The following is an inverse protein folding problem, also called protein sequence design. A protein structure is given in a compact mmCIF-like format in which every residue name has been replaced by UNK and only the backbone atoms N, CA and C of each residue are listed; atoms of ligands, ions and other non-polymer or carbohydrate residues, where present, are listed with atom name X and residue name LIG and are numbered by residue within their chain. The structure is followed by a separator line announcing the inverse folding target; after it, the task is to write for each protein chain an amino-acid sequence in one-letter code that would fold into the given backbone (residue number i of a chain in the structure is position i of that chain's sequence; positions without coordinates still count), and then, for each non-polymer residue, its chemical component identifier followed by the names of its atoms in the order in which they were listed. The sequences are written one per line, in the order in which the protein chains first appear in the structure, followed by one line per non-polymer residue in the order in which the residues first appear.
data_IF_299202122227
#
_entry.id   IF_299202122227
#
_cell.length_a   1.000
_cell.length_b   1.000
_cell.length_c   1.000
_cell.angle_alpha   90.00
_cell.angle_beta   90.00
_cell.angle_gamma   90.00
#
_symmetry.space_group_name_H-M   'P 1'
#
loop_
_entity.id
_entity.type
_entity.pdbx_description
1 polymer ?
#
# COMPACT_ATOMS: atom_id res chain seq x y z
N UNK A 1 25.69 -13.57 24.09
CA UNK A 1 24.65 -15.14 23.37
C UNK A 1 23.50 -14.48 23.19
N UNK A 2 23.67 -14.38 21.66
CA UNK A 2 22.14 -14.12 21.22
C UNK A 2 21.72 -15.90 21.04
N UNK A 3 20.26 -15.44 21.34
CA UNK A 3 19.44 -17.24 21.27
C UNK A 3 19.46 -17.38 19.50
N UNK A 4 20.23 -18.86 19.28
CA UNK A 4 20.47 -19.78 17.97
C UNK A 4 18.63 -19.78 17.84
N UNK A 5 18.14 -19.14 17.77
CA UNK A 5 16.13 -18.74 16.87
C UNK A 5 16.52 -20.10 15.95
N UNK A 6 15.71 -20.93 15.96
CA UNK A 6 15.86 -22.05 14.69
C UNK A 6 15.34 -21.72 13.65
N UNK A 7 15.29 -22.08 12.22
CA UNK A 7 14.57 -21.65 10.98
C UNK A 7 12.88 -21.66 11.22
N UNK A 8 12.72 -22.58 12.30
CA UNK A 8 11.24 -22.73 12.54
C UNK A 8 10.73 -21.79 12.81
N UNK A 9 11.18 -21.47 14.15
CA UNK A 9 11.03 -19.66 14.81
C UNK A 9 11.55 -18.47 14.23
N UNK A 10 12.17 -18.39 13.56
CA UNK A 10 12.23 -17.14 12.31
C UNK A 10 11.36 -17.23 11.91
N UNK A 11 11.01 -18.73 10.76
CA UNK A 11 9.79 -18.58 9.81
C UNK A 11 8.51 -18.41 10.48
N UNK A 12 8.38 -18.71 11.27
CA UNK A 12 7.23 -17.87 12.72
C UNK A 12 7.22 -16.70 12.60
N UNK A 13 8.31 -16.12 13.19
CA UNK A 13 8.48 -14.87 13.41
C UNK A 13 8.03 -14.04 11.98
N UNK A 14 8.61 -14.04 11.01
CA UNK A 14 8.16 -13.59 9.69
C UNK A 14 6.68 -13.60 9.57
N UNK A 15 6.44 -15.17 9.67
CA UNK A 15 4.73 -15.04 9.26
C UNK A 15 3.90 -14.26 10.49
N UNK A 16 4.15 -13.83 11.30
CA UNK A 16 3.59 -13.20 12.31
C UNK A 16 3.74 -11.67 11.26
N UNK A 17 4.91 -11.54 11.43
CA UNK A 17 5.27 -9.84 10.52
C UNK A 17 4.11 -9.65 9.59
N UNK A 18 3.70 -10.63 8.44
CA UNK A 18 2.89 -10.44 7.41
C UNK A 18 1.20 -10.40 8.07
N UNK A 19 1.09 -11.49 9.28
CA UNK A 19 -0.11 -11.81 9.66
C UNK A 19 -0.76 -11.30 10.43
N UNK A 20 0.09 -10.61 11.77
CA UNK A 20 -0.42 -9.67 12.25
C UNK A 20 -0.71 -8.08 11.56
N UNK A 21 -2.10 -7.91 10.96
CA UNK A 21 -2.69 -6.33 10.68
C UNK A 21 -1.82 -6.04 11.72
N UNK A 22 -1.19 -4.97 11.53
CA UNK A 22 -0.78 -3.56 11.94
C UNK A 22 0.33 -4.51 12.85
N UNK A 23 2.01 -4.55 12.34
CA UNK A 23 2.39 -4.74 13.54
C UNK A 23 2.66 -3.74 14.78
N UNK A 24 1.98 -3.93 16.04
CA UNK A 24 1.71 -3.39 16.74
C UNK A 24 2.34 -2.03 16.93
N UNK A 25 2.31 -0.96 16.93
CA UNK A 25 3.03 -0.31 17.42
C UNK A 25 4.33 -0.61 18.24
N UNK A 26 4.35 -1.03 19.04
CA UNK A 26 5.28 -1.60 20.20
C UNK A 26 6.21 -2.60 19.74
N UNK A 27 5.66 -3.39 18.83
CA UNK A 27 6.72 -4.40 18.21
C UNK A 27 7.39 -4.34 16.76
N UNK A 28 7.00 -2.62 16.29
CA UNK A 28 7.92 -2.64 15.45
C UNK A 28 9.12 -2.79 15.01
N UNK A 29 10.09 -1.97 16.16
CA UNK A 29 11.72 -2.16 17.41
C UNK A 29 11.82 -3.54 16.58
N UNK A 30 10.81 -4.56 16.93
CA UNK A 30 11.20 -6.19 17.03
C UNK A 30 11.71 -6.65 15.81
N UNK A 31 10.52 -5.84 14.75
CA UNK A 31 11.13 -5.99 12.84
C UNK A 31 11.74 -5.36 12.46
N UNK A 32 12.30 -4.17 12.82
CA UNK A 32 13.34 -3.29 12.35
C UNK A 32 14.51 -4.01 11.72
N UNK A 33 15.08 -4.79 11.71
CA UNK A 33 15.88 -5.42 11.24
C UNK A 33 15.93 -6.27 9.87
N UNK A 34 14.28 -6.97 10.02
CA UNK A 34 13.50 -7.78 8.72
C UNK A 34 13.43 -6.52 7.73
N UNK A 35 12.58 -5.29 8.22
CA UNK A 35 12.32 -5.01 7.31
C UNK A 35 13.08 -3.90 6.47
N UNK A 36 14.46 -3.87 7.33
CA UNK A 36 15.46 -3.00 6.74
C UNK A 36 15.88 -3.40 5.95
N UNK A 37 16.06 -5.55 5.99
CA UNK A 37 17.14 -5.95 4.79
C UNK A 37 16.16 -6.31 3.70
N UNK A 38 14.34 -6.42 3.77
CA UNK A 38 13.74 -6.59 3.08
C UNK A 38 13.90 -5.25 2.04
N UNK A 39 13.60 -3.89 2.72
CA UNK A 39 13.62 -2.44 1.85
C UNK A 39 14.97 -2.37 1.27
N UNK A 40 16.23 -2.87 1.40
CA UNK A 40 17.77 -2.61 1.10
C UNK A 40 17.71 -3.70 0.20
N UNK A 41 17.43 -5.24 -0.30
CA UNK A 41 17.37 -5.95 -1.05
C UNK A 41 16.33 -5.57 -2.20
N UNK A 42 14.73 -4.87 -1.87
CA UNK A 42 13.81 -4.53 -2.84
C UNK A 42 14.22 -3.41 -3.72
N UNK A 43 15.03 -2.24 -2.94
CA UNK A 43 15.52 -1.36 -3.77
C UNK A 43 16.87 -1.65 -4.43
N UNK A 44 16.95 -2.75 -4.85
CA UNK A 44 18.47 -3.32 -5.27
C UNK A 44 18.18 -3.86 -6.57
N UNK A 45 16.89 -4.77 -6.26
CA UNK A 45 15.95 -5.58 -7.44
C UNK A 45 15.03 -4.51 -8.47
N UNK A 46 15.20 -3.24 -7.80
CA UNK A 46 14.18 -2.18 -8.77
C UNK A 46 14.43 -1.83 -10.02
N UNK A 47 14.68 -2.91 -11.02
CA UNK A 47 14.65 -2.56 -12.08
C UNK A 47 13.12 -2.69 -13.09
N UNK A 48 12.88 -1.34 -13.62
CA UNK A 48 11.69 -0.96 -14.39
C UNK A 48 10.09 -1.36 -13.99
N UNK A 49 9.66 -0.60 -13.05
CA UNK A 49 8.09 -0.72 -12.78
C UNK A 49 7.83 -2.14 -12.32
N UNK A 50 8.68 -3.18 -11.76
CA UNK A 50 7.74 -4.21 -11.09
C UNK A 50 7.63 -4.17 -9.87
N UNK A 51 6.62 -4.32 -8.92
CA UNK A 51 6.42 -3.65 -7.64
C UNK A 51 6.49 -4.96 -6.98
N UNK A 52 7.18 -6.31 -6.91
CA UNK A 52 7.93 -6.88 -6.34
C UNK A 52 8.51 -8.37 -7.27
N UNK A 53 10.13 -8.55 -6.64
CA UNK A 53 10.64 -9.39 -7.47
C UNK A 53 9.76 -10.46 -7.31
N UNK A 54 10.28 -11.76 -8.31
CA UNK A 54 9.85 -13.36 -8.53
C UNK A 54 10.68 -13.92 -7.57
N UNK A 55 11.49 -13.46 -7.40
CA UNK A 55 12.54 -14.02 -5.77
C UNK A 55 13.33 -12.74 -5.07
N UNK A 56 13.01 -12.90 -3.73
CA UNK A 56 13.57 -11.56 -2.76
C UNK A 56 14.79 -12.85 -2.17
N UNK A 57 15.81 -12.58 -2.07
CA UNK A 57 16.24 -13.50 -0.63
C UNK A 57 16.92 -12.32 -0.36
N UNK A 58 17.08 -13.04 1.28
CA UNK A 58 17.81 -11.88 2.53
C UNK A 58 18.49 -12.92 3.52
N UNK A 59 19.66 -12.19 3.18
CA UNK A 59 20.86 -13.05 3.99
C UNK A 59 21.06 -12.45 5.34
N UNK A 60 21.37 -13.78 5.90
CA UNK A 60 22.04 -13.43 7.90
C UNK A 60 20.76 -12.59 8.54
N UNK A 61 19.61 -13.22 8.30
CA UNK A 61 18.53 -13.08 9.07
C UNK A 61 18.75 -13.69 10.36
N UNK A 62 19.37 -13.06 11.54
CA UNK A 62 19.54 -13.84 12.44
C UNK A 62 20.38 -15.06 12.12
N UNK A 63 20.98 -15.45 11.06
CA UNK A 63 22.16 -16.63 10.76
C UNK A 63 21.27 -17.45 10.20
N UNK A 64 20.34 -17.03 9.49
CA UNK A 64 19.53 -17.31 8.49
C UNK A 64 19.39 -17.09 6.79
N UNK A 65 19.46 -17.82 5.59
CA UNK A 65 18.68 -16.91 4.42
C UNK A 65 17.27 -17.06 4.37
N UNK A 66 16.61 -16.27 3.96
CA UNK A 66 15.14 -16.07 3.90
C UNK A 66 15.16 -15.94 2.12
N UNK A 67 14.29 -16.72 1.61
CA UNK A 67 13.77 -16.59 0.64
C UNK A 67 11.85 -16.61 0.31
N UNK A 68 12.01 -15.33 -0.40
CA UNK A 68 10.41 -15.41 -0.98
C UNK A 68 10.36 -15.61 -2.48
N UNK A 69 9.58 -16.80 -3.17
CA UNK A 69 9.28 -17.08 -4.03
C UNK A 69 7.74 -16.97 -4.90
N UNK A 70 7.63 -15.72 -5.27
CA UNK A 70 6.21 -15.43 -6.21
C UNK A 70 5.68 -16.95 -7.15
N UNK A 71 4.96 -17.04 -6.99
CA UNK A 71 4.06 -18.32 -7.73
C UNK A 71 4.28 -18.08 -9.34
N UNK A 72 4.75 -18.84 -9.76
CA UNK A 72 4.98 -18.72 -11.38
C UNK A 72 3.51 -18.26 -11.90
N UNK A 73 3.76 -18.24 -13.35
CA UNK A 73 2.62 -17.32 -14.41
C UNK A 73 1.74 -18.45 -13.96
N UNK A 74 1.66 -19.97 -14.25
CA UNK A 74 0.60 -20.47 -14.39
C UNK A 74 -0.07 -20.81 -13.19
N UNK A 75 0.16 -20.31 -12.02
CA UNK A 75 -0.39 -20.53 -10.27
C UNK A 75 -1.10 -19.88 -9.59
N UNK A 76 -2.47 -19.18 -10.77
CA UNK A 76 -3.22 -17.67 -10.50
C UNK A 76 -3.37 -17.56 -9.00
N UNK A 77 -3.95 -18.58 -7.76
CA UNK A 77 -4.38 -18.95 -6.77
C UNK A 77 -3.24 -18.33 -5.92
N UNK A 78 -1.77 -18.98 -6.31
CA UNK A 78 -1.15 -19.09 -5.40
C UNK A 78 -0.09 -17.82 -4.51
N UNK A 79 0.00 -18.89 -3.23
CA UNK A 79 0.54 -18.12 -2.06
C UNK A 79 2.48 -17.64 -2.47
N UNK A 80 2.88 -16.79 -1.93
CA UNK A 80 4.14 -16.77 -2.01
C UNK A 80 4.75 -17.50 -0.86
N UNK A 81 5.81 -18.36 -1.58
CA UNK A 81 6.64 -19.03 -1.15
C UNK A 81 7.71 -18.78 0.19
N UNK A 82 7.64 -18.63 1.34
CA UNK A 82 8.73 -18.49 2.59
C UNK A 82 9.34 -19.74 2.63
N UNK A 83 10.80 -19.43 2.34
CA UNK A 83 11.18 -20.45 2.79
C UNK A 83 12.84 -19.66 3.77
N UNK A 84 12.98 -20.66 4.88
CA UNK A 84 14.04 -20.30 5.78
C UNK A 84 14.79 -21.39 6.33
N UNK A 85 16.30 -21.04 5.37
CA UNK A 85 17.06 -22.31 5.89
C UNK A 85 18.28 -21.97 6.70
N UNK A 86 18.86 -22.75 7.50
CA UNK A 86 20.45 -22.77 8.38
C UNK A 86 21.13 -24.17 7.84
N UNK A 87 21.97 -24.03 6.99
CA UNK A 87 22.80 -24.86 6.54
C UNK A 87 22.04 -26.10 6.19
N UNK A 88 21.76 -27.37 6.22
CA UNK A 88 20.89 -28.25 5.81
C UNK A 88 19.03 -28.60 6.16
N UNK A 89 18.87 -27.28 7.62
CA UNK A 89 17.72 -27.06 8.22
C UNK A 89 16.91 -26.22 7.38
N UNK A 90 15.76 -26.78 6.97
CA UNK A 90 14.88 -26.09 5.92
C UNK A 90 13.43 -26.11 6.78
N UNK A 91 13.00 -24.14 6.99
CA UNK A 91 11.04 -24.51 7.00
C UNK A 91 10.54 -23.85 5.86
N UNK A 92 9.36 -24.47 5.58
CA UNK A 92 8.71 -23.47 4.65
C UNK A 92 6.95 -22.84 5.00
N UNK A 93 6.33 -22.23 4.85
CA UNK A 93 5.37 -21.73 4.99
C UNK A 93 4.48 -21.20 3.84
N UNK A 94 3.60 -20.38 3.51
CA UNK A 94 2.71 -19.83 2.63
C UNK A 94 2.42 -18.52 3.23
N UNK A 95 2.38 -17.39 2.11
CA UNK A 95 1.91 -16.06 2.65
C UNK A 95 0.99 -15.58 1.24
N UNK A 96 0.00 -15.51 1.62
CA UNK A 96 -0.72 -14.47 0.67
C UNK A 96 -0.28 -13.35 -0.48
N UNK A 97 -0.60 -13.62 -1.27
CA UNK A 97 0.48 -12.89 -2.74
C UNK A 97 0.16 -11.56 -2.15
N UNK A 98 -1.27 -11.34 -2.41
CA UNK A 98 -1.81 -9.60 -1.96
C UNK A 98 -0.95 -8.97 -0.82
N UNK A 99 -0.88 -9.84 0.22
CA UNK A 99 -0.66 -9.21 1.76
C UNK A 99 1.00 -9.06 1.38
N UNK A 100 2.37 -9.90 0.39
CA UNK A 100 3.81 -9.55 0.08
C UNK A 100 3.51 -8.90 -0.45
N UNK A 101 2.93 -8.77 -1.69
CA UNK A 101 3.09 -7.64 -2.52
C UNK A 101 3.05 -6.37 -2.19
N UNK A 102 1.72 -6.16 -0.65
CA UNK A 102 1.78 -4.56 -0.37
C UNK A 102 2.68 -4.48 1.09
N UNK A 103 3.00 -4.94 1.51
CA UNK A 103 4.13 -5.12 2.49
C UNK A 103 5.52 -4.34 1.46
N UNK A 104 6.08 -5.01 0.30
CA UNK A 104 6.87 -5.08 0.06
C UNK A 104 7.14 -3.44 -1.15
N UNK A 105 5.43 -3.01 -1.58
CA UNK A 105 5.68 -1.38 -1.94
C UNK A 105 5.46 -0.56 -0.78
N UNK A 106 5.07 -0.98 0.28
CA UNK A 106 4.90 -0.28 1.31
C UNK A 106 6.38 -0.23 2.14
N UNK A 107 7.53 -1.02 1.83
CA UNK A 107 8.62 -0.82 2.44
C UNK A 107 9.68 0.11 1.19
N UNK A 108 9.24 0.03 0.10
CA UNK A 108 9.37 0.87 -1.47
C UNK A 108 9.06 2.66 -0.86
N UNK A 109 7.96 2.53 -0.73
CA UNK A 109 7.49 3.96 -0.42
C UNK A 109 8.42 4.28 0.95
N UNK A 110 8.37 3.58 1.81
CA UNK A 110 9.08 4.08 3.27
C UNK A 110 10.38 4.44 3.01
N UNK A 111 10.80 3.49 1.67
CA UNK A 111 12.73 4.33 1.55
C UNK A 111 12.19 5.29 0.65
N UNK A 112 11.57 5.42 0.07
CA UNK A 112 11.24 6.53 -1.66
C UNK A 112 11.19 7.91 -0.66
N UNK A 113 9.84 7.67 0.39
CA UNK A 113 9.32 8.69 0.90
C UNK A 113 9.99 9.36 2.34
N UNK A 114 10.89 8.22 2.63
CA UNK A 114 11.46 9.01 4.06
C UNK A 114 10.28 8.62 5.35
N UNK A 115 9.59 7.68 5.07
CA UNK A 115 8.07 7.52 6.00
C UNK A 115 8.44 7.12 7.25
N UNK A 116 8.72 7.97 8.19
CA UNK A 116 9.16 7.44 9.28
C UNK A 116 7.62 7.30 10.69
N UNK A 117 7.74 6.04 11.04
CA UNK A 117 6.31 5.40 11.86
C UNK A 117 5.64 4.32 10.70
N UNK A 118 5.70 3.84 9.74
CA UNK A 118 5.03 3.36 9.29
C UNK A 118 4.80 2.16 9.63
N UNK A 119 3.45 1.82 10.42
CA UNK A 119 2.83 0.10 10.16
C UNK A 119 2.75 -0.43 9.54
N UNK A 120 2.82 -1.36 8.38
CA UNK A 120 3.01 -1.53 6.75
C UNK A 120 1.66 -2.18 6.72
N UNK A 121 1.09 -2.52 7.26
CA UNK A 121 -0.54 -2.84 7.29
C UNK A 121 -1.73 -2.72 8.01
N UNK A 122 -3.23 -2.17 7.90
CA UNK A 122 -4.08 -1.68 8.66
C UNK A 122 -4.42 -3.65 9.69
N UNK A 123 -5.65 -3.54 10.41
CA UNK A 123 -5.78 -4.48 10.69
C UNK A 123 -6.52 -5.69 9.92
N UNK A 124 -6.76 -5.57 8.99
CA UNK A 124 -7.60 -5.71 7.74
C UNK A 124 -6.65 -6.32 7.20
N UNK A 125 -5.13 -5.54 6.98
CA UNK A 125 -4.15 -6.39 6.01
C UNK A 125 -4.14 -5.48 4.98
N UNK A 126 -4.64 -4.12 4.92
CA UNK A 126 -4.67 -3.31 3.39
C UNK A 126 -3.48 -2.83 3.48
N UNK A 127 -2.94 -2.14 2.58
CA UNK A 127 -1.69 -1.33 2.72
C UNK A 127 -1.95 0.10 3.72
N UNK A 128 -1.31 0.39 4.56
CA UNK A 128 -1.42 1.96 5.43
C UNK A 128 -0.37 2.69 5.00
N UNK A 129 -0.61 4.02 4.35
CA UNK A 129 -0.37 4.83 4.15
C UNK A 129 -0.75 6.12 5.46
N UNK A 130 -1.74 5.64 6.21
CA UNK A 130 -2.10 6.67 6.57
C UNK A 130 -1.32 8.14 7.54
N UNK A 131 -1.63 9.64 7.19
CA UNK A 131 -1.05 10.52 7.81
C UNK A 131 0.50 10.38 6.90
N UNK A 132 0.36 9.77 5.88
CA UNK A 132 1.54 10.00 4.88
C UNK A 132 1.72 11.24 4.48
N UNK A 133 3.21 11.60 4.40
CA UNK A 133 3.87 12.76 3.50
C UNK A 133 4.00 12.33 2.11
N UNK A 134 3.00 12.51 1.39
CA UNK A 134 3.17 11.99 -0.20
C UNK A 134 2.94 13.30 -1.28
N UNK A 135 3.14 14.42 -0.67
CA UNK A 135 3.32 15.13 -2.10
C UNK A 135 4.02 15.21 -3.10
N UNK A 136 3.29 15.64 -4.24
CA UNK A 136 4.24 15.34 -5.91
C UNK A 136 4.97 13.95 -5.83
N UNK A 137 4.44 12.62 -5.14
CA UNK A 137 4.47 11.28 -4.93
C UNK A 137 4.44 10.89 -6.97
N UNK A 138 5.17 10.23 -7.65
CA UNK A 138 4.32 9.45 -8.64
C UNK A 138 3.95 8.22 -8.01
N UNK A 139 2.63 8.29 -8.11
CA UNK A 139 1.97 6.61 -7.53
C UNK A 139 0.73 6.05 -8.90
N UNK A 140 1.28 7.15 -10.00
CA UNK A 140 0.47 6.50 -11.39
C UNK A 140 0.45 5.11 -11.76
N UNK A 141 -0.81 4.65 -12.22
CA UNK A 141 -0.95 3.42 -12.55
C UNK A 141 -0.72 2.00 -11.40
N UNK A 142 -0.93 2.81 -9.78
CA UNK A 142 -0.51 1.72 -8.71
C UNK A 142 -1.77 1.29 -8.31
N UNK A 143 -1.48 0.12 -8.31
CA UNK A 143 -2.75 -0.81 -7.09
C UNK A 143 -2.53 -0.32 -6.01
N UNK A 144 -3.48 0.85 -5.04
CA UNK A 144 -3.90 0.74 -3.80
C UNK A 144 -5.24 0.62 -3.28
N UNK A 145 -6.03 -0.21 -3.88
CA UNK A 145 -7.24 -1.07 -3.93
C UNK A 145 -7.53 -1.25 -2.27
N UNK A 146 -8.58 -0.66 -1.41
CA UNK A 146 -8.69 -0.96 -0.26
C UNK A 146 -7.58 -0.09 1.14
N UNK A 147 -6.69 0.79 0.41
CA UNK A 147 -5.83 1.25 1.14
C UNK A 147 -6.10 1.73 2.04
N UNK A 148 -5.53 2.00 2.97
CA UNK A 148 -5.74 3.01 3.81
C UNK A 148 -4.99 4.97 4.15
N UNK A 149 -5.20 5.81 3.25
CA UNK A 149 -4.53 6.79 3.35
C UNK A 149 -5.00 7.98 4.02
N UNK A 150 -5.59 7.94 4.94
CA UNK A 150 -6.68 8.36 5.57
C UNK A 150 -5.72 9.98 6.63
N UNK A 151 -6.31 11.25 6.16
CA UNK A 151 -5.13 12.24 6.49
C UNK A 151 -3.78 12.54 5.68
N UNK A 152 -3.32 11.28 4.68
CA UNK A 152 -2.41 11.86 3.79
C UNK A 152 -2.18 13.17 3.17
N UNK A 153 -1.11 13.31 3.22
CA UNK A 153 -0.58 14.61 2.35
C UNK A 153 -0.30 13.79 0.71
N UNK A 154 -1.23 14.02 0.13
CA UNK A 154 -1.11 13.81 -1.54
C UNK A 154 -1.04 15.24 -2.49
N UNK A 155 -0.63 16.64 -2.06
CA UNK A 155 -0.95 17.60 -2.62
C UNK A 155 0.22 17.02 -3.87
N UNK A 156 -0.27 17.79 -5.10
CA UNK A 156 0.24 17.57 -6.71
C UNK A 156 0.45 15.97 -6.86
N UNK A 157 0.14 15.20 -5.90
CA UNK A 157 0.59 13.83 -6.19
C UNK A 157 -0.07 13.36 -7.73
N UNK A 158 0.98 12.48 -8.66
CA UNK A 158 0.60 12.02 -9.82
C UNK A 158 -0.35 10.79 -9.17
N UNK A 159 -1.47 10.19 -9.28
CA UNK A 159 -2.37 9.18 -9.36
C UNK A 159 -3.32 8.50 -10.32
N UNK A 160 -2.66 9.35 -11.88
CA UNK A 160 -3.34 8.95 -13.11
C UNK A 160 -3.54 7.10 -13.41
N UNK A 161 -4.57 6.97 -13.68
CA UNK A 161 -5.37 5.64 -13.65
C UNK A 161 -4.86 4.91 -12.78
N UNK A 162 -4.43 4.81 -11.15
CA UNK A 162 -4.54 4.10 -10.16
C UNK A 162 -5.47 3.85 -9.77
N UNK A 163 -5.31 2.56 -9.04
CA UNK A 163 -6.71 1.99 -8.45
C UNK A 163 -7.05 1.86 -7.11
N UNK A 164 -7.81 2.85 -6.92
CA UNK A 164 -8.10 3.17 -5.30
C UNK A 164 -9.70 3.15 -5.11
N UNK A 165 -9.69 2.02 -5.64
CA UNK A 165 -11.21 1.25 -5.23
C UNK A 165 -11.33 1.05 -4.17
N UNK A 166 -12.39 0.94 -3.13
CA UNK A 166 -12.89 1.06 -1.75
C UNK A 166 -11.69 1.22 -0.63
N UNK A 167 -10.21 2.43 -1.30
CA UNK A 167 -9.65 2.54 -0.19
C UNK A 167 -10.24 3.84 0.67
N UNK A 168 -9.63 3.99 1.61
CA UNK A 168 -9.99 5.36 2.99
C UNK A 168 -9.04 6.11 2.56
N UNK A 169 -9.64 7.83 2.44
CA UNK A 169 -9.43 9.09 1.45
C UNK A 169 -9.63 9.97 2.31
N UNK A 170 -10.46 9.42 3.85
CA UNK A 170 -11.08 10.34 4.19
C UNK A 170 -9.62 11.77 5.09
N UNK A 171 -10.35 13.02 5.05
CA UNK A 171 -9.24 13.75 5.41
C UNK A 171 -8.35 14.03 4.86
N UNK A 172 -8.08 13.63 3.22
CA UNK A 172 -6.78 13.83 2.26
C UNK A 172 -6.53 14.91 1.77
N UNK A 173 -5.22 15.36 1.72
CA UNK A 173 -4.86 16.32 1.19
C UNK A 173 -4.35 16.16 -0.44
N UNK A 174 -5.14 16.34 -1.06
CA UNK A 174 -4.95 16.17 -2.79
C UNK A 174 -5.44 17.48 -3.19
N UNK A 175 -4.96 18.37 -2.73
CA UNK A 175 -5.44 19.60 -4.00
C UNK A 175 -4.23 19.81 -4.91
N UNK A 176 -4.81 19.85 -6.13
CA UNK A 176 -3.85 20.53 -7.14
C UNK A 176 -3.39 18.69 -7.98
N UNK A 177 -3.87 17.58 -6.93
CA UNK A 177 -3.62 16.40 -7.48
C UNK A 177 -4.28 16.09 -8.97
N UNK A 178 -3.56 14.87 -9.62
CA UNK A 178 -3.73 14.64 -11.23
C UNK A 178 -4.14 12.49 -10.94
N UNK A 179 -5.52 12.80 -11.14
CA UNK A 179 -6.48 11.63 -10.67
C UNK A 179 -7.03 10.90 -11.73
N UNK A 180 -6.92 11.40 -13.00
CA UNK A 180 -6.72 11.46 -14.54
C UNK A 180 -6.95 9.85 -14.84
N UNK A 181 -8.13 9.33 -14.95
CA UNK A 181 -8.63 7.83 -14.94
C UNK A 181 -8.57 6.69 -13.74
N UNK A 182 -8.32 7.91 -12.67
CA UNK A 182 -8.59 6.89 -11.15
C UNK A 182 -9.44 5.91 -11.37
N UNK A 183 -9.11 4.63 -10.63
CA UNK A 183 -10.66 4.16 -10.09
C UNK A 183 -10.57 4.49 -8.65
N UNK A 184 -11.64 5.24 -8.37
CA UNK A 184 -12.22 5.56 -6.73
C UNK A 184 -13.77 5.28 -6.56
N UNK A 185 -14.05 4.13 -7.43
CA UNK A 185 -14.98 2.98 -7.36
C UNK A 185 -15.32 2.51 -5.62
N UNK A 186 -16.22 3.07 -4.96
CA UNK A 186 -16.66 3.09 -3.20
C UNK A 186 -15.65 3.26 -2.33
N UNK A 187 -14.81 4.26 -2.93
CA UNK A 187 -13.98 5.11 -2.52
C UNK A 187 -14.54 5.98 -1.10
N UNK A 188 -13.57 6.08 0.21
CA UNK A 188 -14.35 7.09 1.09
C UNK A 188 -13.47 8.51 1.50
N UNK A 189 -14.25 9.60 0.55
CA UNK A 189 -13.07 10.45 0.01
C UNK A 189 -13.83 11.68 1.51
N UNK A 190 -14.43 11.49 2.23
CA UNK A 190 -14.93 12.47 3.31
C UNK A 190 -13.95 13.30 3.88
N UNK A 191 -14.62 14.42 3.58
CA UNK A 191 -13.56 15.40 4.11
C UNK A 191 -12.26 16.08 3.39
N UNK A 192 -12.45 15.54 2.15
CA UNK A 192 -10.91 15.63 1.75
C UNK A 192 -10.72 16.98 0.24
N UNK A 193 -9.81 16.92 0.05
CA UNK A 193 -9.07 18.39 -0.14
C UNK A 193 -9.02 17.92 -1.91
N UNK A 194 -9.75 18.35 -2.85
CA UNK A 194 -9.63 17.67 -3.80
C UNK A 194 -9.51 19.01 -4.83
N UNK A 195 -9.70 20.36 -4.45
CA UNK A 195 -9.50 21.94 -4.71
C UNK A 195 -8.37 21.91 -6.03
N UNK A 196 -8.82 22.10 -7.14
CA UNK A 196 -7.90 22.51 -8.47
C UNK A 196 -7.75 20.59 -8.66
N UNK A 197 -8.09 19.85 -7.79
CA UNK A 197 -7.44 17.99 -9.20
C UNK A 197 -8.02 18.18 -9.94
N UNK A 198 -7.09 17.21 -10.73
CA UNK A 198 -7.71 16.52 -12.34
C UNK A 198 -8.48 14.92 -11.82
N UNK A 199 -9.79 15.04 -11.78
CA UNK A 199 -10.42 14.27 -12.16
C UNK A 199 -10.76 13.56 -13.27
N UNK A 200 -10.66 14.24 -14.40
CA UNK A 200 -10.83 13.75 -15.78
C UNK A 200 -10.75 12.02 -16.29
N UNK A 201 -12.29 11.67 -16.45
CA UNK A 201 -12.51 10.24 -16.57
C UNK A 201 -12.35 9.40 -15.45
N UNK A 202 -12.01 9.99 -13.92
CA UNK A 202 -12.20 9.12 -12.76
C UNK A 202 -13.65 8.52 -12.94
N UNK A 203 -13.51 7.47 -12.49
CA UNK A 203 -14.72 6.32 -11.82
C UNK A 203 -14.90 6.89 -10.54
N UNK A 204 -15.34 7.62 -10.21
CA UNK A 204 -15.88 7.53 -8.45
C UNK A 204 -17.49 6.99 -8.17
N UNK A 205 -17.94 5.97 -8.83
CA UNK A 205 -19.10 4.81 -8.80
C UNK A 205 -19.10 4.75 -7.10
N UNK A 206 -20.43 5.61 -6.19
CA UNK A 206 -20.63 4.62 -5.18
C UNK A 206 -19.74 5.52 -4.23
N UNK A 207 -18.43 6.73 -4.13
CA UNK A 207 -17.73 7.19 -3.87
C UNK A 207 -18.54 8.25 -2.63
N UNK A 208 -17.93 8.37 -1.34
CA UNK A 208 -18.08 9.17 -0.30
C UNK A 208 -17.92 10.25 -0.35
N UNK A 209 -18.48 11.19 -0.75
CA UNK A 209 -17.70 13.18 -0.94
C UNK A 209 -18.64 13.89 -0.32
N UNK A 210 -19.29 13.35 1.17
CA UNK A 210 -19.40 14.16 1.92
C UNK A 210 -18.65 15.07 2.70
N UNK A 211 -18.87 16.47 2.19
CA UNK A 211 -18.11 17.22 2.98
C UNK A 211 -16.16 17.25 2.31
N UNK A 212 -16.01 17.10 1.14
CA UNK A 212 -14.72 16.99 -0.18
C UNK A 212 -14.35 18.77 -0.85
N UNK A 213 -13.79 19.15 -0.67
CA UNK A 213 -14.05 20.29 -1.32
C UNK A 213 -13.50 19.89 -2.74
N UNK A 214 -14.31 20.18 -3.45
CA UNK A 214 -14.22 20.07 -5.02
C UNK A 214 -13.89 21.08 -5.90
N UNK A 215 -13.72 22.49 -5.14
CA UNK A 215 -13.49 23.92 -5.73
C UNK A 215 -12.87 23.67 -6.69
N UNK A 216 -12.78 24.22 -8.12
CA UNK A 216 -11.84 23.76 -9.26
C UNK A 216 -11.80 22.86 -9.76
N UNK A 217 -12.18 21.64 -9.03
CA UNK A 217 -11.64 20.48 -9.74
C UNK A 217 -12.21 20.23 -11.05
N UNK A 218 -11.57 19.41 -12.02
CA UNK A 218 -11.72 18.98 -13.59
C UNK A 218 -12.64 17.46 -13.36
N UNK A 219 -13.60 17.99 -13.37
CA UNK A 219 -14.31 16.32 -13.41
C UNK A 219 -14.97 15.93 -15.08
N UNK A 220 -14.41 16.22 -16.00
CA UNK A 220 -15.22 15.77 -17.23
C UNK A 220 -14.65 14.79 -17.27
N UNK A 221 -16.65 13.97 -17.59
CA UNK A 221 -15.67 12.40 -17.93
C UNK A 221 -16.32 11.27 -16.82
N UNK A 222 -15.70 12.10 -15.79
CA UNK A 222 -16.04 11.69 -14.46
C UNK A 222 -17.03 10.93 -13.93
N UNK A 223 -17.19 9.42 -13.65
CA UNK A 223 -18.60 8.98 -13.77
C UNK A 223 -18.82 8.85 -11.96
N UNK A 224 -19.95 9.70 -11.54
CA UNK A 224 -20.63 10.40 -10.24
C UNK A 224 -22.05 9.11 -9.95
N UNK A 225 -21.88 8.29 -10.86
CA UNK A 225 -23.39 7.03 -10.55
C UNK A 225 -22.91 6.81 -9.01
N UNK A 226 -23.94 7.36 -8.10
CA UNK A 226 -24.35 6.57 -7.05
C UNK A 226 -23.61 7.54 -5.90
N UNK A 227 -22.78 8.23 -6.16
CA UNK A 227 -22.19 9.11 -5.23
C UNK A 227 -21.94 9.66 -4.32
N UNK A 228 -22.26 10.15 -3.22
CA UNK A 228 -22.98 11.13 -1.85
C UNK A 228 -21.87 12.42 -2.48
N UNK A 229 -22.64 13.37 -2.92
CA UNK A 229 -21.59 14.63 -3.29
C UNK A 229 -22.11 15.44 -2.15
N UNK A 230 -20.91 16.39 -1.94
CA UNK A 230 -21.20 17.40 -1.20
C UNK A 230 -22.55 18.30 -1.44
N UNK A 231 -22.83 19.12 0.00
CA UNK A 231 -24.18 19.52 0.06
C UNK A 231 -24.43 20.86 -0.53
N UNK A 232 -23.00 21.48 -1.15
CA UNK A 232 -23.16 22.69 -2.49
C UNK A 232 -23.58 22.02 -3.62
N UNK A 233 -23.46 20.35 -4.24
CA UNK A 233 -23.83 20.20 -5.20
C UNK A 233 -25.14 19.34 -5.10
N UNK A 234 -26.08 19.46 -3.91
CA UNK A 234 -27.06 18.89 -4.06
C UNK A 234 -28.05 19.58 -4.15
N UNK A 235 -28.22 21.48 -3.74
CA UNK A 235 -28.68 22.74 -4.06
C UNK A 235 -28.76 23.20 -5.49
N UNK A 236 -28.49 23.02 -6.38
CA UNK A 236 -28.32 23.60 -7.60
C UNK A 236 -29.05 22.70 -8.46
N UNK A 237 -30.59 22.49 -7.85
CA UNK A 237 -31.50 22.29 -8.89
C UNK A 237 -32.57 23.04 -8.25
N UNK A 238 -32.92 24.52 -9.00
CA UNK A 238 -33.97 25.57 -9.26
C UNK A 238 -33.67 26.27 -10.47
#
# INVERSE_FOLDING_TARGET
MHKATSPRGILQYIINFFTCGGVRKDNEKMYANLMESMANTLARSASEGVPSPEKLILDDINGCTVTFTMPGMNNYTGDVTLEVRRGNDVALEYIPKYTYVNVCKVLQFRKEFNLIQLVPLTEERKMNLCGCYLSNADLSGLDLSAADLSGANLKNANLSGADLSGSTLSDTYLSGGNLCFAKLACADLNGADLSGANLNGADLSGANLNGANLSGANLNGANLSGADLPDEFRYRKE
#
